data_IF_777889976738
#
_entry.id   IF_777889976738
#
_cell.length_a   1.000
_cell.length_b   1.000
_cell.length_c   1.000
_cell.angle_alpha   90.00
_cell.angle_beta   90.00
_cell.angle_gamma   90.00
#
_symmetry.space_group_name_H-M   'P 1'
#
loop_
_entity.id
_entity.type
_entity.pdbx_description
1 polymer ?
#
# COMPACT_ATOMS: atom_id res chain seq x y z
N UNK A 1 7.52 7.87 29.35
CA UNK A 1 6.29 7.13 29.27
C UNK A 1 6.58 6.13 28.43
N UNK A 2 6.33 4.79 28.84
CA UNK A 2 6.69 3.88 27.68
C UNK A 2 5.47 3.42 26.99
N UNK A 3 6.07 3.12 25.72
CA UNK A 3 5.06 1.96 24.43
C UNK A 3 5.42 0.47 24.97
N UNK A 4 4.60 -0.40 24.00
CA UNK A 4 4.39 -1.43 24.79
C UNK A 4 5.85 -2.38 23.35
N UNK A 5 5.51 -1.89 22.39
CA UNK A 5 6.60 -2.06 20.87
C UNK A 5 7.17 -0.73 20.58
N UNK A 6 8.53 -1.22 20.54
CA UNK A 6 9.40 -0.16 19.71
C UNK A 6 8.93 0.54 18.67
N UNK A 7 8.51 2.02 19.19
CA UNK A 7 7.95 2.97 18.00
C UNK A 7 8.87 3.18 16.82
N UNK A 8 10.17 2.70 16.99
CA UNK A 8 11.41 3.08 15.75
C UNK A 8 11.94 1.59 14.94
N UNK A 9 11.95 2.20 14.11
CA UNK A 9 13.25 0.81 13.07
C UNK A 9 14.31 1.92 13.16
N UNK A 10 14.98 1.43 13.41
CA UNK A 10 16.50 2.45 13.65
C UNK A 10 15.61 3.38 14.29
N UNK A 11 16.35 4.92 12.97
CA UNK A 11 16.35 6.46 13.39
C UNK A 11 14.78 6.43 12.73
N UNK A 12 13.70 5.42 11.91
CA UNK A 12 12.88 6.05 11.86
C UNK A 12 11.76 5.73 12.23
N UNK A 13 10.19 6.49 12.16
CA UNK A 13 9.26 6.21 12.92
C UNK A 13 8.76 6.61 14.16
N UNK A 14 8.28 6.82 15.15
CA UNK A 14 8.18 7.43 16.55
C UNK A 14 6.52 7.52 16.72
N UNK A 15 6.24 8.98 17.18
CA UNK A 15 5.12 9.14 17.34
C UNK A 15 4.89 10.92 17.30
N UNK A 16 5.31 11.29 16.37
CA UNK A 16 5.00 12.98 16.28
C UNK A 16 3.97 13.53 15.51
N UNK A 17 2.69 13.01 16.93
CA UNK A 17 1.29 13.54 16.72
C UNK A 17 1.11 14.79 18.02
N UNK A 18 0.20 15.46 17.57
CA UNK A 18 -0.07 16.41 18.83
C UNK A 18 -0.62 15.61 19.98
N UNK A 19 -0.05 16.47 21.34
CA UNK A 19 -0.43 15.24 22.60
C UNK A 19 -1.74 14.78 22.95
N UNK A 20 -2.93 15.23 22.25
CA UNK A 20 -4.00 14.77 22.30
C UNK A 20 -4.27 13.59 21.87
N UNK A 21 -3.73 13.35 21.03
CA UNK A 21 -3.49 11.77 20.30
C UNK A 21 -2.92 11.02 21.03
N UNK A 22 -1.82 11.44 21.89
CA UNK A 22 -1.49 10.22 22.65
C UNK A 22 -2.10 9.39 23.48
N UNK A 23 -3.27 9.15 24.05
CA UNK A 23 -4.12 8.41 24.68
C UNK A 23 -4.99 7.41 24.08
N UNK A 24 -4.92 7.95 22.16
CA UNK A 24 -5.61 6.69 21.35
C UNK A 24 -4.46 5.82 20.84
N UNK A 25 -3.24 6.53 20.11
CA UNK A 25 -1.89 5.40 19.76
C UNK A 25 -2.01 4.45 20.97
N UNK A 26 -1.82 4.80 22.32
CA UNK A 26 -2.26 3.75 23.44
C UNK A 26 -2.68 3.14 23.47
N UNK A 27 -3.77 3.27 23.44
CA UNK A 27 -5.26 2.17 23.53
C UNK A 27 -5.24 1.36 22.38
N UNK A 28 -4.50 2.06 20.84
CA UNK A 28 -4.35 0.84 19.62
C UNK A 28 -3.43 0.04 20.44
N UNK A 29 -2.30 0.44 20.36
CA UNK A 29 -1.28 -0.36 20.74
C UNK A 29 -1.52 -1.79 21.99
N UNK A 30 -2.34 -1.12 22.77
CA UNK A 30 -2.40 -1.72 23.67
C UNK A 30 -3.33 -2.87 23.46
N UNK A 31 -4.63 -2.39 22.38
CA UNK A 31 -5.58 -3.39 21.76
C UNK A 31 -4.71 -4.69 20.45
N UNK A 32 -4.14 -3.94 20.36
CA UNK A 32 -3.08 -5.06 18.78
C UNK A 32 -2.37 -6.20 19.80
N UNK A 33 -1.39 -5.25 21.14
CA UNK A 33 -0.79 -6.38 21.77
C UNK A 33 -1.70 -7.56 22.18
N UNK A 34 -2.48 -7.35 22.93
CA UNK A 34 -3.69 -8.41 23.40
C UNK A 34 -4.55 -8.53 22.64
N UNK A 35 -4.95 -8.10 21.42
CA UNK A 35 -5.21 -9.49 20.27
C UNK A 35 -4.45 -10.45 19.26
N UNK A 36 -3.04 -9.81 19.66
CA UNK A 36 -1.76 -10.81 18.68
C UNK A 36 -1.53 -11.85 19.32
N UNK A 37 -2.15 -12.23 20.64
CA UNK A 37 -1.99 -13.11 21.64
C UNK A 37 -3.64 -13.44 22.04
N UNK A 38 -4.67 -13.19 21.35
CA UNK A 38 -6.15 -13.91 21.20
C UNK A 38 -6.37 -14.82 20.30
N UNK A 39 -6.42 -16.21 20.76
CA UNK A 39 -6.68 -17.33 19.68
C UNK A 39 -7.86 -17.09 18.95
N UNK A 40 -8.83 -16.20 19.96
CA UNK A 40 -9.68 -16.16 19.33
C UNK A 40 -9.95 -14.81 18.28
N UNK A 41 -9.50 -14.02 18.17
CA UNK A 41 -9.43 -12.68 17.39
C UNK A 41 -8.25 -13.38 16.31
N UNK A 42 -6.92 -13.99 16.30
CA UNK A 42 -6.88 -14.76 15.17
C UNK A 42 -7.46 -16.02 14.61
N UNK A 43 -8.25 -16.45 15.15
CA UNK A 43 -9.05 -17.34 14.57
C UNK A 43 -10.32 -16.70 13.69
N UNK A 44 -10.99 -15.72 14.54
CA UNK A 44 -11.86 -14.65 13.67
C UNK A 44 -11.47 -13.97 12.29
N UNK A 45 -10.24 -13.11 12.37
CA UNK A 45 -9.56 -12.44 11.48
C UNK A 45 -8.99 -13.51 10.33
N UNK A 46 -8.58 -14.85 10.99
CA UNK A 46 -8.41 -15.85 9.81
C UNK A 46 -9.77 -16.14 8.64
N UNK A 47 -10.77 -16.30 9.69
CA UNK A 47 -11.81 -16.67 8.85
C UNK A 47 -12.49 -15.72 7.84
N UNK A 48 -12.37 -14.22 8.63
CA UNK A 48 -12.46 -13.19 7.60
C UNK A 48 -12.19 -13.47 6.22
N UNK A 49 -10.59 -13.51 6.13
CA UNK A 49 -9.52 -13.40 5.44
C UNK A 49 -9.51 -14.11 4.23
N UNK A 50 -10.00 -15.71 4.77
CA UNK A 50 -9.94 -17.00 4.16
C UNK A 50 -11.45 -16.91 3.27
N UNK A 51 -12.42 -16.51 3.83
CA UNK A 51 -14.33 -17.24 3.76
C UNK A 51 -14.76 -16.11 3.38
N UNK A 52 -14.49 -14.61 3.26
CA UNK A 52 -14.68 -13.49 2.80
C UNK A 52 -13.55 -13.09 2.09
N UNK A 53 -12.25 -12.85 2.12
CA UNK A 53 -11.80 -12.03 1.63
C UNK A 53 -11.24 -12.67 0.55
N UNK A 54 -11.25 -14.07 0.97
CA UNK A 54 -10.67 -15.27 -0.24
C UNK A 54 -9.22 -15.57 -0.44
N UNK A 55 -8.81 -15.25 0.46
CA UNK A 55 -7.37 -16.09 0.78
C UNK A 55 -7.13 -17.81 0.75
N UNK A 56 -6.15 -18.30 0.68
CA UNK A 56 -5.03 -17.33 0.23
C UNK A 56 -5.02 -16.72 -1.61
N UNK A 57 -4.51 -16.37 -1.78
CA UNK A 57 -4.41 -15.57 -3.29
C UNK A 57 -3.66 -16.32 -4.16
N UNK A 58 -3.79 -16.37 -5.54
CA UNK A 58 -3.33 -17.35 -6.01
C UNK A 58 -1.69 -16.62 -6.51
N UNK A 59 -0.78 -17.57 -7.03
CA UNK A 59 0.15 -17.36 -7.36
C UNK A 59 0.57 -17.85 -9.19
N UNK A 60 0.70 -16.54 -9.76
CA UNK A 60 0.48 -17.31 -10.98
C UNK A 60 1.81 -16.79 -11.76
N UNK A 61 2.36 -18.26 -12.99
CA UNK A 61 3.67 -17.75 -13.76
C UNK A 61 3.23 -17.55 -15.08
N UNK A 62 3.58 -16.41 -15.42
CA UNK A 62 3.96 -15.93 -16.80
C UNK A 62 4.71 -16.15 -17.62
N UNK A 63 4.28 -16.63 -18.21
CA UNK A 63 5.17 -17.33 -19.48
C UNK A 63 5.08 -16.95 -20.59
N UNK A 64 3.99 -16.05 -21.23
CA UNK A 64 4.54 -15.07 -22.25
C UNK A 64 5.86 -13.96 -22.33
N UNK A 65 5.11 -13.39 -20.84
CA UNK A 65 5.95 -11.91 -20.86
C UNK A 65 7.26 -12.45 -20.59
N UNK A 66 7.89 -13.85 -20.59
CA UNK A 66 9.70 -14.34 -20.45
C UNK A 66 9.66 -15.25 -21.72
N UNK A 67 8.72 -15.35 -22.53
CA UNK A 67 9.58 -15.98 -23.33
C UNK A 67 10.77 -15.47 -24.05
N UNK A 68 11.89 -16.28 -24.22
CA UNK A 68 13.23 -16.35 -25.00
C UNK A 68 14.24 -16.25 -23.77
N UNK A 69 13.45 -15.88 -22.46
CA UNK A 69 14.51 -15.30 -21.65
C UNK A 69 14.71 -16.79 -20.44
N UNK A 70 15.72 -16.63 -19.60
CA UNK A 70 16.09 -17.64 -18.65
C UNK A 70 15.22 -17.43 -17.37
N UNK A 71 14.97 -16.04 -17.22
CA UNK A 71 13.74 -15.88 -16.00
C UNK A 71 12.46 -16.65 -16.35
N UNK A 72 11.99 -16.64 -14.95
CA UNK A 72 10.47 -17.36 -14.21
C UNK A 72 9.94 -15.99 -12.80
N UNK A 73 8.94 -15.61 -14.49
CA UNK A 73 7.96 -14.48 -13.53
C UNK A 73 7.18 -15.12 -12.51
N UNK A 74 6.38 -14.82 -11.62
CA UNK A 74 5.70 -14.99 -10.85
C UNK A 74 4.90 -13.58 -10.23
N UNK A 75 3.34 -13.87 -10.70
CA UNK A 75 2.90 -12.82 -9.96
C UNK A 75 1.57 -13.29 -8.66
N UNK A 76 1.74 -12.69 -7.56
CA UNK A 76 0.90 -12.43 -6.34
C UNK A 76 -0.19 -11.75 -6.56
N UNK A 77 -0.90 -12.63 -6.33
CA UNK A 77 -2.84 -12.49 -6.74
C UNK A 77 -3.50 -11.33 -6.13
N UNK A 78 -2.95 -10.49 -5.43
CA UNK A 78 -3.64 -9.70 -4.38
C UNK A 78 -4.83 -8.63 -5.05
N UNK A 79 -4.81 -8.85 -6.36
CA UNK A 79 -5.90 -8.47 -7.38
C UNK A 79 -7.24 -9.01 -7.48
N UNK A 80 -6.80 -10.36 -6.92
CA UNK A 80 -8.40 -11.05 -7.23
C UNK A 80 -9.00 -10.72 -5.58
N UNK A 81 -8.41 -10.60 -4.55
CA UNK A 81 -8.68 -10.23 -3.32
C UNK A 81 -10.04 -9.69 -3.03
N UNK A 82 -11.14 -9.71 -2.33
CA UNK A 82 -12.22 -9.16 -2.51
C UNK A 82 -12.05 -7.57 -2.22
N UNK A 83 -12.42 -7.29 -2.77
CA UNK A 83 -12.58 -5.32 -3.21
C UNK A 83 -11.14 -4.95 -4.15
N UNK A 84 -10.78 -5.64 -4.85
CA UNK A 84 -9.74 -5.85 -6.01
C UNK A 84 -8.33 -5.27 -5.37
N UNK A 85 -7.78 -5.73 -4.27
CA UNK A 85 -6.46 -5.18 -3.97
C UNK A 85 -6.10 -5.28 -2.55
N UNK A 86 -4.67 -5.74 -1.73
CA UNK A 86 -4.00 -5.94 -0.95
C UNK A 86 -4.92 -5.17 0.42
N UNK A 87 -5.18 -4.10 0.28
CA UNK A 87 -5.96 -3.09 1.26
C UNK A 87 -6.58 -3.71 2.00
N UNK A 88 -7.63 -4.99 1.51
CA UNK A 88 -8.54 -5.33 2.47
C UNK A 88 -8.03 -6.25 3.36
N UNK A 89 -7.01 -6.56 3.33
CA UNK A 89 -6.39 -7.68 4.61
C UNK A 89 -6.01 -6.57 5.95
N UNK A 90 -5.49 -6.05 6.04
CA UNK A 90 -5.31 -4.84 7.12
C UNK A 90 -6.22 -3.82 6.96
N UNK A 91 -7.44 -3.84 6.56
CA UNK A 91 -8.86 -2.99 6.78
C UNK A 91 -9.47 -3.75 7.66
N UNK A 92 -9.31 -5.49 7.33
CA UNK A 92 -10.55 -6.59 8.34
C UNK A 92 -9.21 -6.18 9.65
N UNK A 93 -8.71 -6.78 9.50
CA UNK A 93 -7.98 -6.52 10.87
C UNK A 93 -8.14 -5.47 12.02
N UNK A 94 -8.24 -4.14 11.38
CA UNK A 94 -8.31 -3.05 11.79
C UNK A 94 -9.30 -2.74 12.02
N UNK A 95 -10.83 -3.06 11.43
CA UNK A 95 -11.88 -2.83 11.80
C UNK A 95 -12.15 -4.03 12.97
N UNK A 96 -11.62 -5.15 12.95
CA UNK A 96 -11.79 -5.90 14.50
C UNK A 96 -11.32 -5.05 15.50
N UNK A 97 -10.53 -4.93 15.63
CA UNK A 97 -9.40 -4.05 16.79
C UNK A 97 -10.50 -2.41 17.29
N UNK A 98 -10.92 -2.01 16.51
CA UNK A 98 -12.06 -1.11 16.39
C UNK A 98 -12.87 -1.54 17.32
N UNK A 99 -13.75 -2.97 16.82
CA UNK A 99 -14.92 -3.68 17.58
C UNK A 99 -14.19 -3.91 19.02
N UNK A 100 -13.25 -4.73 18.72
CA UNK A 100 -12.48 -4.85 20.45
C UNK A 100 -12.25 -3.78 21.33
N UNK A 101 -11.61 -2.59 20.85
CA UNK A 101 -12.16 -1.54 21.11
C UNK A 101 -13.15 -0.38 21.81
N UNK A 102 -14.32 -1.54 21.34
CA UNK A 102 -15.79 -1.04 21.56
C UNK A 102 -15.97 0.88 20.50
N UNK A 103 -15.16 0.30 19.91
CA UNK A 103 -15.20 2.03 18.82
C UNK A 103 -16.67 1.71 18.12
N UNK A 104 -17.52 2.20 17.31
CA UNK A 104 -19.05 2.39 16.91
C UNK A 104 -18.55 2.95 15.62
N UNK A 105 -17.66 4.12 15.60
CA UNK A 105 -17.47 4.68 14.11
C UNK A 105 -16.05 4.46 13.77
N UNK A 106 -15.76 4.74 12.48
CA UNK A 106 -14.81 4.19 11.43
C UNK A 106 -14.38 5.74 10.58
N UNK A 107 -13.08 6.28 10.92
CA UNK A 107 -12.62 7.50 10.20
C UNK A 107 -11.45 6.77 8.97
N UNK A 108 -11.79 7.21 7.49
CA UNK A 108 -10.24 7.04 7.09
C UNK A 108 -10.28 7.94 6.04
N UNK A 109 -8.97 8.10 5.13
CA UNK A 109 -8.35 8.89 4.35
C UNK A 109 -8.43 8.24 3.03
N UNK A 110 -8.70 8.60 1.85
CA UNK A 110 -8.34 7.91 0.49
C UNK A 110 -8.12 8.93 -0.65
N UNK A 111 -7.16 8.55 -1.75
CA UNK A 111 -6.95 9.47 -2.73
C UNK A 111 -7.27 8.73 -3.99
N UNK A 112 -7.16 7.94 -4.53
CA UNK A 112 -7.34 6.62 -5.57
C UNK A 112 -8.85 6.18 -5.15
N UNK A 113 -9.17 6.01 -4.03
CA UNK A 113 -10.30 5.54 -3.88
C UNK A 113 -10.88 4.25 -3.15
N UNK A 114 -9.49 3.34 -3.81
CA UNK A 114 -9.51 2.08 -3.06
C UNK A 114 -9.52 2.06 -1.40
N UNK A 115 -8.53 2.61 -0.39
CA UNK A 115 -8.51 2.39 0.55
C UNK A 115 -10.23 2.64 1.60
N UNK A 116 -10.73 3.95 0.56
CA UNK A 116 -12.04 4.18 1.29
C UNK A 116 -12.69 2.53 1.35
N UNK A 117 -12.95 2.66 0.01
CA UNK A 117 -13.88 1.65 -0.52
C UNK A 117 -13.66 0.02 0.23
N UNK A 118 -12.44 -0.17 0.59
CA UNK A 118 -11.99 -1.26 1.87
C UNK A 118 -12.57 -1.14 2.83
N UNK A 119 -12.18 0.27 3.41
CA UNK A 119 -13.21 0.76 4.53
C UNK A 119 -14.46 0.43 4.61
N UNK A 120 -15.22 1.16 3.66
CA UNK A 120 -16.43 0.44 3.80
C UNK A 120 -17.38 -0.53 3.58
N UNK A 121 -16.89 -1.25 3.20
CA UNK A 121 -17.14 -2.72 2.95
C UNK A 121 -16.89 -3.28 3.86
N UNK A 122 -15.62 -2.98 4.72
CA UNK A 122 -15.38 -3.72 6.19
C UNK A 122 -16.47 -3.43 7.29
N UNK A 123 -16.84 -2.11 7.20
CA UNK A 123 -17.65 -1.71 8.17
C UNK A 123 -19.38 -1.74 8.02
N UNK A 124 -19.55 -2.18 6.54
CA UNK A 124 -20.84 -2.49 6.22
C UNK A 124 -20.50 -4.05 6.74
N UNK A 125 -19.89 -4.73 6.69
CA UNK A 125 -19.82 -6.19 7.52
C UNK A 125 -20.12 -6.31 8.62
N UNK A 126 -19.03 -5.65 9.51
CA UNK A 126 -18.63 -5.65 10.43
C UNK A 126 -20.01 -4.53 12.03
N UNK A 127 -20.64 -4.09 11.09
CA UNK A 127 -21.49 -3.21 12.31
C UNK A 127 -21.43 -1.68 12.17
N UNK A 128 -20.06 -1.22 11.22
CA UNK A 128 -19.42 0.16 12.21
C UNK A 128 -20.18 1.15 11.22
N UNK A 129 -19.55 2.54 11.74
CA UNK A 129 -20.76 3.42 11.37
C UNK A 129 -19.10 4.35 10.23
N UNK A 130 -19.11 4.10 9.09
CA UNK A 130 -18.11 4.73 8.05
C UNK A 130 -18.06 6.31 7.30
N UNK A 131 -17.22 7.18 7.84
CA UNK A 131 -17.24 8.04 7.25
C UNK A 131 -15.36 8.26 6.15
N UNK A 132 -15.41 8.46 4.66
CA UNK A 132 -14.24 8.98 4.68
C UNK A 132 -14.00 10.16 3.59
N UNK A 133 -13.09 10.32 4.23
CA UNK A 133 -12.33 11.57 3.74
C UNK A 133 -11.88 11.44 2.61
N UNK A 134 -11.78 12.20 1.40
CA UNK A 134 -11.39 12.92 0.10
C UNK A 134 -11.08 13.86 -0.28
N UNK A 135 -9.57 14.27 -0.91
CA UNK A 135 -9.32 15.41 -1.53
C UNK A 135 -10.39 15.66 -2.91
N UNK A 136 -11.38 17.19 -2.73
CA UNK A 136 -12.11 17.08 -3.95
C UNK A 136 -11.97 16.64 -5.69
N UNK A 137 -10.82 17.10 -5.41
CA UNK A 137 -9.89 16.47 -6.90
C UNK A 137 -10.00 15.27 -7.29
N UNK A 138 -9.74 14.59 -6.39
CA UNK A 138 -10.10 12.74 -6.09
C UNK A 138 -11.04 12.40 -6.32
N UNK A 139 -12.49 12.85 -5.63
CA UNK A 139 -13.78 12.87 -5.59
C UNK A 139 -14.10 12.75 -7.23
N UNK A 140 -13.89 13.76 -7.93
CA UNK A 140 -14.21 13.85 -9.10
C UNK A 140 -13.73 12.99 -10.37
N UNK A 141 -11.95 12.75 -10.16
CA UNK A 141 -11.27 11.53 -10.93
C UNK A 141 -11.83 10.58 -10.56
N UNK A 142 -12.16 10.46 -9.52
CA UNK A 142 -12.80 8.31 -8.78
C UNK A 142 -13.80 8.39 -8.74
N UNK A 143 -14.74 8.96 -9.42
CA UNK A 143 -16.41 9.07 -9.31
C UNK A 143 -16.90 7.61 -9.36
N UNK A 144 -16.68 6.57 -9.61
CA UNK A 144 -17.04 5.09 -9.83
C UNK A 144 -16.31 4.15 -8.02
N UNK A 145 -15.25 4.85 -7.32
CA UNK A 145 -15.15 4.36 -6.25
C UNK A 145 -15.75 5.23 -5.41
N UNK A 146 -16.37 6.90 -4.99
CA UNK A 146 -17.08 7.35 -4.25
C UNK A 146 -18.71 7.26 -4.75
N UNK A 147 -18.99 6.06 -5.97
CA UNK A 147 -20.34 5.72 -5.89
C UNK A 147 -20.28 4.24 -4.96
N UNK A 148 -19.00 3.52 -5.15
CA UNK A 148 -18.84 2.48 -4.51
C UNK A 148 -18.82 2.24 -3.00
N UNK A 149 -18.52 3.83 -2.52
CA UNK A 149 -18.13 3.65 -0.71
C UNK A 149 -19.88 3.85 -0.67
N UNK A 150 -20.54 4.92 -1.32
CA UNK A 150 -21.38 5.41 -0.73
C UNK A 150 -22.88 4.09 -0.48
N UNK A 151 -22.53 3.16 -1.72
CA UNK A 151 -23.29 1.87 -1.92
C UNK A 151 -23.43 1.37 -0.64
N UNK A 152 -21.89 1.03 -0.11
CA UNK A 152 -21.58 0.14 1.07
C UNK A 152 -22.23 1.08 2.21
N UNK A 153 -22.79 2.28 2.20
CA UNK A 153 -23.32 3.25 3.36
C UNK A 153 -22.27 3.96 4.11
N UNK A 154 -21.63 4.25 3.50
CA UNK A 154 -20.10 5.13 3.57
C UNK A 154 -20.79 6.91 4.02
N UNK A 155 -20.41 7.16 4.25
CA UNK A 155 -20.54 9.08 4.02
C UNK A 155 -18.98 9.47 3.80
N UNK A 156 -19.25 10.11 2.01
CA UNK A 156 -17.98 10.29 1.74
C UNK A 156 -17.89 11.98 1.94
N UNK A 157 -16.71 12.34 2.44
CA UNK A 157 -16.66 13.85 2.79
C UNK A 157 -15.46 14.22 1.72
N UNK A 158 -15.44 15.37 0.79
CA UNK A 158 -15.04 16.25 0.07
C UNK A 158 -14.27 17.07 0.97
N UNK A 159 -12.76 17.21 0.57
CA UNK A 159 -12.22 18.04 1.29
C UNK A 159 -11.58 18.78 -0.19
N UNK A 160 -12.25 20.56 0.36
CA UNK A 160 -11.45 21.45 -0.49
C UNK A 160 -10.18 22.42 -0.46
N UNK A 161 -9.62 22.16 1.40
CA UNK A 161 -8.19 22.84 1.41
C UNK A 161 -7.35 22.00 0.75
N UNK A 162 -6.11 23.80 1.01
CA UNK A 162 -4.97 22.79 0.49
C UNK A 162 -4.97 22.69 -1.17
N UNK A 163 -4.37 21.51 -1.48
CA UNK A 163 -4.32 20.99 -2.75
C UNK A 163 -5.28 20.28 -3.62
N UNK A 164 -6.47 20.18 -2.21
CA UNK A 164 -7.81 19.15 -2.38
C UNK A 164 -7.24 17.59 -3.01
N UNK A 165 -6.66 17.23 -2.45
CA UNK A 165 -6.00 15.57 -2.49
C UNK A 165 -5.60 14.81 -1.15
N UNK A 166 -5.24 13.64 -1.53
CA UNK A 166 -4.92 12.70 -0.70
C UNK A 166 -4.55 13.56 0.71
N UNK A 167 -2.96 14.34 0.43
CA UNK A 167 -2.50 15.23 1.41
C UNK A 167 -3.84 15.94 2.69
N UNK A 168 -4.42 16.67 1.72
CA UNK A 168 -5.47 17.25 2.88
C UNK A 168 -6.43 16.09 3.69
N UNK A 169 -7.38 15.02 2.54
CA UNK A 169 -8.01 14.31 3.45
C UNK A 169 -7.11 13.63 4.61
N UNK A 170 -5.91 13.22 4.44
CA UNK A 170 -5.37 12.92 5.73
C UNK A 170 -5.41 14.04 6.55
N UNK A 171 -5.22 15.31 6.49
CA UNK A 171 -4.73 16.27 7.57
C UNK A 171 -6.21 16.32 7.95
N UNK A 172 -7.51 15.97 7.57
CA UNK A 172 -8.58 16.49 8.14
C UNK A 172 -9.53 15.39 8.82
N UNK A 173 -9.10 13.83 8.25
CA UNK A 173 -9.21 12.50 8.77
C UNK A 173 -8.30 12.80 10.74
N UNK A 174 -7.07 13.33 10.08
CA UNK A 174 -6.26 13.09 11.70
C UNK A 174 -7.26 14.50 12.58
N UNK A 175 -7.38 15.59 12.10
CA UNK A 175 -7.98 16.91 12.84
C UNK A 175 -9.23 16.60 13.58
N UNK A 176 -10.78 15.10 12.61
CA UNK A 176 -11.43 14.30 12.88
C UNK A 176 -11.43 13.60 14.13
N UNK A 177 -10.57 12.49 14.54
CA UNK A 177 -9.90 12.17 14.87
C UNK A 177 -9.26 12.53 16.35
N UNK A 178 -8.29 13.67 16.08
CA UNK A 178 -8.46 14.47 17.54
C UNK A 178 -9.63 14.52 18.77
N UNK A 179 -11.11 15.31 18.21
CA UNK A 179 -12.03 15.43 18.55
C UNK A 179 -12.96 13.98 18.88
N UNK A 180 -12.92 12.84 18.70
CA UNK A 180 -13.68 12.00 18.22
C UNK A 180 -13.11 11.08 17.99
N UNK A 181 -11.81 10.45 19.13
CA UNK A 181 -10.81 9.11 18.86
C UNK A 181 -11.71 8.20 20.27
N UNK A 182 -12.24 8.76 21.24
CA UNK A 182 -12.86 7.87 22.44
C UNK A 182 -14.18 7.01 21.38
N UNK A 183 -14.85 7.56 20.47
CA UNK A 183 -15.98 6.56 19.67
C UNK A 183 -15.57 6.09 18.14
N UNK A 184 -14.85 6.75 17.76
CA UNK A 184 -14.41 6.87 16.30
C UNK A 184 -12.68 5.76 16.67
N UNK A 185 -12.82 5.01 16.15
CA UNK A 185 -11.34 4.68 15.08
C UNK A 185 -10.74 5.01 14.10
N UNK A 186 -9.40 6.00 13.79
CA UNK A 186 -8.59 6.24 12.22
C UNK A 186 -8.30 5.19 12.13
N UNK A 187 -8.55 4.46 10.31
CA UNK A 187 -8.34 3.65 10.19
C UNK A 187 -6.99 3.63 9.04
N UNK A 188 -5.71 4.04 9.36
CA UNK A 188 -4.65 4.92 8.47
C UNK A 188 -4.60 3.86 7.24
N UNK A 189 -4.33 3.84 6.19
CA UNK A 189 -4.30 3.05 5.00
C UNK A 189 -3.18 2.31 4.03
N UNK A 190 -2.30 2.39 5.31
CA UNK A 190 -0.71 2.44 4.76
C UNK A 190 0.15 1.74 6.03
N UNK A 191 1.83 1.12 5.81
CA UNK A 191 2.29 1.14 6.85
C UNK A 191 3.09 2.59 6.91
N UNK A 192 2.40 3.75 7.14
CA UNK A 192 3.62 4.56 7.59
C UNK A 192 2.60 5.31 8.97
N UNK A 193 2.77 6.66 9.22
CA UNK A 193 2.11 7.18 10.37
C UNK A 193 3.02 7.21 11.59
N UNK A 194 1.99 7.60 12.50
CA UNK A 194 2.27 7.01 13.75
C UNK A 194 2.44 5.92 14.72
N UNK A 195 4.05 5.93 15.27
CA UNK A 195 3.90 4.09 15.81
C UNK A 195 2.21 4.19 16.40
N UNK A 196 1.53 3.18 16.60
CA UNK A 196 1.44 1.93 16.01
C UNK A 196 1.57 1.31 15.08
N UNK A 197 0.63 2.13 13.70
CA UNK A 197 0.16 1.96 12.56
C UNK A 197 1.27 0.98 11.72
N UNK A 198 2.38 1.62 11.98
CA UNK A 198 3.66 0.83 10.54
C UNK A 198 3.62 -0.50 11.05
N UNK A 199 3.80 -1.03 12.13
CA UNK A 199 3.88 -1.96 12.58
C UNK A 199 2.54 -3.33 13.08
N UNK A 200 1.41 -2.35 12.17
CA UNK A 200 0.17 -3.09 12.85
C UNK A 200 -0.49 -3.16 10.97
N UNK A 201 -0.14 -2.49 10.49
CA UNK A 201 -0.28 -2.50 9.17
C UNK A 201 0.67 -3.73 8.35
N UNK A 202 1.76 -3.58 8.99
CA UNK A 202 3.16 -4.87 8.64
C UNK A 202 2.15 -6.09 8.63
N UNK A 203 1.93 -6.34 10.25
CA UNK A 203 1.57 -7.52 10.67
C UNK A 203 0.24 -8.03 10.34
N UNK A 204 -1.04 -6.99 9.61
CA UNK A 204 -2.20 -7.73 8.76
C UNK A 204 -2.04 -7.80 7.23
N UNK A 205 -0.72 -7.85 7.16
CA UNK A 205 -0.43 -7.55 5.25
C UNK A 205 0.80 -8.66 5.66
N UNK A 206 1.33 -9.25 6.26
CA UNK A 206 2.26 -10.24 5.90
C UNK A 206 1.62 -11.61 5.47
N UNK A 207 0.78 -11.76 5.72
CA UNK A 207 0.28 -13.20 5.17
C UNK A 207 0.60 -13.36 3.29
N UNK A 208 0.99 -11.84 2.92
CA UNK A 208 0.93 -11.55 1.41
C UNK A 208 2.82 -12.92 1.32
N UNK A 209 3.31 -12.13 2.31
CA UNK A 209 5.01 -12.57 1.85
C UNK A 209 4.79 -14.65 2.34
N UNK A 210 3.99 -15.00 3.56
CA UNK A 210 4.02 -16.00 3.98
C UNK A 210 3.78 -17.22 3.04
N UNK A 211 2.31 -16.54 2.68
CA UNK A 211 1.73 -17.45 1.47
C UNK A 211 2.78 -17.60 -0.15
N UNK A 212 3.55 -16.49 0.00
CA UNK A 212 4.47 -16.36 -1.37
C UNK A 212 5.39 -17.27 -1.19
N UNK A 213 5.81 -17.46 0.12
CA UNK A 213 7.00 -17.99 0.03
C UNK A 213 6.55 -19.90 0.32
N UNK A 214 5.61 -19.88 0.75
CA UNK A 214 5.15 -21.16 0.69
C UNK A 214 4.36 -21.80 -0.43
N UNK A 215 4.36 -21.13 -1.52
CA UNK A 215 3.56 -20.74 -2.85
C UNK A 215 5.02 -21.16 -3.72
N UNK A 216 5.79 -20.39 -3.67
CA UNK A 216 7.34 -20.64 -4.55
C UNK A 216 7.75 -21.98 -4.10
N UNK A 217 7.35 -22.16 -2.91
CA UNK A 217 8.74 -23.65 -2.47
C UNK A 217 7.86 -24.59 -2.95
N UNK A 218 6.76 -24.59 -2.90
CA UNK A 218 5.75 -25.80 -4.03
C UNK A 218 6.22 -26.22 -4.98
N UNK A 219 6.31 -24.56 -5.68
CA UNK A 219 6.38 -24.81 -7.12
C UNK A 219 7.66 -24.88 -8.05
N UNK A 220 8.80 -24.26 -7.33
CA UNK A 220 10.21 -24.35 -7.62
C UNK A 220 11.03 -25.15 -6.72
N UNK A 221 10.50 -25.40 -5.45
CA UNK A 221 11.83 -26.44 -4.54
C UNK A 221 12.51 -25.75 -4.01
N UNK A 222 12.61 -23.99 -4.22
CA UNK A 222 13.48 -23.43 -3.13
C UNK A 222 12.69 -21.63 -3.50
N UNK A 223 13.76 -21.08 -2.88
CA UNK A 223 13.22 -19.40 -2.49
C UNK A 223 13.21 -18.92 -3.64
N UNK A 224 12.57 -17.69 -4.36
CA UNK A 224 12.93 -16.65 -5.23
C UNK A 224 14.61 -15.95 -5.19
N UNK A 225 14.74 -15.67 -6.23
CA UNK A 225 16.03 -14.53 -6.05
C UNK A 225 15.43 -13.20 -5.95
N UNK A 226 14.39 -13.00 -5.90
CA UNK A 226 13.77 -11.62 -5.90
C UNK A 226 12.13 -11.57 -5.77
N UNK A 227 12.12 -10.55 -4.65
CA UNK A 227 10.35 -10.29 -4.73
C UNK A 227 10.31 -9.06 -4.77
N UNK A 228 9.23 -8.39 -5.71
CA UNK A 228 9.36 -6.62 -5.98
C UNK A 228 7.87 -6.50 -5.33
N UNK A 229 7.69 -5.25 -5.44
CA UNK A 229 6.24 -4.65 -5.13
C UNK A 229 6.43 -2.80 -4.99
N UNK A 230 5.87 -2.24 -5.43
CA UNK A 230 5.14 -0.99 -5.42
C UNK A 230 5.34 -0.23 -3.97
N UNK A 231 6.18 0.67 -4.05
CA UNK A 231 6.38 1.62 -2.97
C UNK A 231 5.35 2.69 -3.14
N UNK A 232 4.20 3.59 -2.31
CA UNK A 232 3.54 4.62 -1.82
C UNK A 232 3.86 4.92 -0.76
N UNK A 233 2.89 4.33 -0.01
CA UNK A 233 3.16 4.31 1.88
C UNK A 233 3.61 3.19 2.25
N UNK A 234 3.54 2.13 1.44
CA UNK A 234 4.59 0.67 1.78
C UNK A 234 3.72 -0.51 1.81
N UNK A 235 2.36 -0.50 2.21
CA UNK A 235 1.68 -1.54 2.89
C UNK A 235 1.58 -3.01 2.33
N UNK A 236 1.98 -2.80 0.78
CA UNK A 236 2.17 -4.39 0.18
C UNK A 236 3.48 -4.70 -0.09
N UNK A 237 4.43 -3.82 -0.12
CA UNK A 237 5.65 -4.07 0.04
C UNK A 237 6.19 -4.72 1.27
N UNK A 238 5.70 -4.38 2.08
CA UNK A 238 5.89 -4.61 3.63
C UNK A 238 5.51 -6.11 3.94
N UNK A 239 4.24 -6.05 3.54
CA UNK A 239 3.66 -6.98 3.65
C UNK A 239 4.15 -8.65 2.57
N UNK A 240 4.69 -8.25 1.37
CA UNK A 240 5.47 -8.80 0.70
C UNK A 240 6.61 -9.40 1.41
N UNK A 241 7.19 -8.28 1.78
CA UNK A 241 8.84 -8.38 2.45
C UNK A 241 8.98 -9.08 3.48
N UNK A 242 8.02 -8.90 4.50
CA UNK A 242 7.73 -9.38 6.06
C UNK A 242 8.66 -10.65 6.33
N UNK A 243 7.64 -11.71 5.18
CA UNK A 243 8.46 -13.19 5.70
C UNK A 243 9.93 -13.81 5.26
N UNK A 244 10.25 -12.71 4.09
CA UNK A 244 11.55 -12.70 3.84
C UNK A 244 12.55 -12.12 4.32
N UNK A 245 12.08 -10.98 4.96
CA UNK A 245 13.30 -10.41 6.23
C UNK A 245 14.58 -11.34 6.32
N UNK A 246 14.38 -12.03 7.40
CA UNK A 246 15.52 -12.98 7.67
C UNK A 246 16.33 -14.03 6.19
N UNK A 247 15.77 -13.70 5.32
CA UNK A 247 15.85 -14.63 3.81
C UNK A 247 17.18 -13.80 3.41
N UNK A 248 18.49 -14.02 3.75
CA UNK A 248 19.55 -13.01 2.91
C UNK A 248 19.44 -12.88 1.38
N UNK A 249 18.95 -14.64 1.12
CA UNK A 249 19.29 -14.92 -0.69
C UNK A 249 18.40 -13.95 -1.12
N UNK A 250 16.78 -13.82 -0.74
CA UNK A 250 16.28 -13.28 -1.29
C UNK A 250 16.12 -11.83 -0.94
N UNK A 251 16.33 -11.11 -2.48
CA UNK A 251 16.33 -9.87 -2.77
C UNK A 251 15.47 -8.85 -2.49
N UNK A 252 15.03 -8.01 -1.84
CA UNK A 252 13.51 -7.22 -1.88
C UNK A 252 13.43 -5.96 -2.43
N UNK A 253 13.13 -5.62 -2.95
CA UNK A 253 13.03 -4.98 -4.10
C UNK A 253 11.71 -3.99 -4.52
N UNK A 254 11.60 -2.75 -3.72
CA UNK A 254 10.70 -1.62 -4.02
C UNK A 254 10.96 -0.46 -4.92
N UNK A 255 9.27 -0.10 -5.50
CA UNK A 255 9.75 0.22 -6.24
C UNK A 255 8.79 1.65 -6.20
N UNK A 256 9.56 2.86 -6.16
CA UNK A 256 8.73 4.25 -6.09
C UNK A 256 8.56 4.41 -7.23
N UNK A 257 7.48 5.55 -7.76
CA UNK A 257 6.62 6.09 -8.77
C UNK A 257 7.78 6.77 -9.29
N UNK A 258 8.40 7.46 -10.43
CA UNK A 258 9.57 7.94 -11.23
C UNK A 258 8.23 9.59 -11.45
N UNK A 259 7.11 9.02 -11.71
CA UNK A 259 6.93 10.09 -12.12
C UNK A 259 6.74 10.73 -13.98
N UNK A 260 7.18 12.09 -13.97
CA UNK A 260 7.69 12.43 -15.72
C UNK A 260 9.01 12.59 -15.55
N UNK A 261 9.94 11.84 -14.29
CA UNK A 261 11.26 11.81 -14.37
C UNK A 261 11.97 12.23 -13.06
N UNK A 262 12.61 11.59 -12.20
CA UNK A 262 13.46 11.96 -11.32
C UNK A 262 14.14 13.73 -11.62
N UNK A 263 14.58 13.91 -12.43
CA UNK A 263 15.24 15.13 -12.49
C UNK A 263 14.23 16.43 -13.17
N UNK A 264 12.92 15.76 -12.97
CA UNK A 264 11.79 16.45 -13.47
C UNK A 264 11.13 17.55 -12.10
N UNK A 265 11.63 16.28 -11.26
CA UNK A 265 10.80 16.64 -9.82
C UNK A 265 9.31 16.63 -9.68
N UNK A 266 8.59 16.24 -10.92
CA UNK A 266 7.70 15.39 -10.66
C UNK A 266 7.26 14.01 -10.67
N UNK A 267 7.83 13.84 -9.32
CA UNK A 267 8.09 12.09 -9.22
C UNK A 267 6.95 12.11 -7.50
N UNK A 268 7.36 10.75 -7.26
CA UNK A 268 6.71 9.86 -5.64
C UNK A 268 8.10 9.27 -5.17
N UNK A 269 9.47 9.85 -5.06
CA UNK A 269 10.36 8.94 -4.76
C UNK A 269 10.81 9.39 -3.63
N UNK A 270 10.58 9.33 -3.08
CA UNK A 270 11.02 10.37 -1.23
C UNK A 270 12.47 9.40 -1.06
N UNK A 271 12.28 8.26 -0.89
CA UNK A 271 13.27 6.86 -0.68
C UNK A 271 14.48 7.01 -0.77
N UNK A 272 14.60 7.33 -2.34
CA UNK A 272 16.10 7.48 -2.71
C UNK A 272 16.16 9.29 -3.20
N UNK A 273 15.38 10.18 -3.15
CA UNK A 273 15.61 11.23 -3.52
C UNK A 273 15.15 12.56 -2.83
N UNK A 274 13.99 12.16 -1.66
CA UNK A 274 14.31 12.94 -0.33
C UNK A 274 15.24 13.06 0.48
N UNK A 275 14.64 13.84 1.57
CA UNK A 275 15.48 13.70 3.11
C UNK A 275 14.67 13.54 4.38
N UNK A 276 15.20 13.17 4.91
CA UNK A 276 14.68 12.74 6.60
C UNK A 276 13.94 14.20 7.01
N UNK A 277 12.65 14.02 7.17
CA UNK A 277 12.02 14.83 7.85
C UNK A 277 10.93 14.65 8.89
N UNK A 278 9.92 15.14 9.82
CA UNK A 278 9.05 14.68 10.25
C UNK A 278 7.63 15.07 9.72
N UNK A 279 6.84 14.32 9.63
CA UNK A 279 5.77 14.99 9.02
C UNK A 279 4.57 13.66 9.13
N UNK A 280 3.05 13.60 9.10
CA UNK A 280 2.16 12.44 9.31
C UNK A 280 2.50 11.66 10.95
N UNK A 281 2.81 12.17 11.63
CA UNK A 281 2.66 11.80 12.58
C UNK A 281 4.51 10.46 12.66
N UNK A 282 5.11 10.51 11.93
CA UNK A 282 6.54 10.10 12.01
C UNK A 282 7.86 10.97 11.35
N UNK A 283 8.69 10.15 11.58
CA UNK A 283 10.21 10.54 11.22
C UNK A 283 10.29 9.57 10.47
N UNK A 284 10.50 9.74 8.50
CA UNK A 284 10.77 9.40 7.25
C UNK A 284 11.64 10.17 6.59
N UNK A 285 12.11 9.76 5.59
CA UNK A 285 12.34 10.11 4.20
C UNK A 285 10.89 11.35 3.75
N UNK A 286 11.08 12.24 2.84
CA UNK A 286 9.98 12.94 2.43
C UNK A 286 10.56 13.65 1.20
N UNK A 287 9.92 13.48 0.57
CA UNK A 287 9.99 15.25 -0.56
C UNK A 287 9.30 16.54 0.10
N UNK A 288 10.55 17.63 0.25
CA UNK A 288 10.43 18.71 0.99
C UNK A 288 11.49 19.88 0.62
N UNK A 289 10.71 21.03 0.55
CA UNK A 289 11.72 22.48 -0.43
C UNK A 289 12.87 22.38 1.09
N UNK A 290 13.64 23.04 0.62
CA UNK A 290 15.04 23.65 1.59
C UNK A 290 14.78 24.07 2.80
N UNK A 291 13.59 24.65 2.82
CA UNK A 291 13.01 25.33 4.39
C UNK A 291 12.00 24.43 4.94
N UNK A 292 11.93 23.35 4.35
CA UNK A 292 11.33 22.34 5.37
C UNK A 292 9.67 21.89 5.02
N UNK A 293 9.59 23.03 4.04
CA UNK A 293 7.76 22.44 3.61
C UNK A 293 7.75 21.53 2.97
N UNK A 294 6.90 20.43 2.82
CA UNK A 294 6.22 19.36 2.34
C UNK A 294 6.10 19.83 0.54
N UNK A 295 6.65 18.92 -0.42
CA UNK A 295 6.55 18.78 -1.43
C UNK A 295 5.03 17.98 -1.90
N UNK A 296 4.76 18.82 -3.24
CA UNK A 296 3.74 17.73 -3.87
C UNK A 296 4.45 16.83 -4.47
N UNK A 297 4.42 15.39 -4.78
CA UNK A 297 4.52 14.40 -4.94
C UNK A 297 3.96 14.32 -6.74
N UNK A 298 4.29 13.69 -7.59
CA UNK A 298 3.30 13.07 -8.77
C UNK A 298 3.64 12.14 -9.31
N UNK A 299 2.76 11.52 -9.62
CA UNK A 299 2.45 9.70 -10.31
C UNK A 299 1.19 9.81 -11.09
N UNK A 300 1.20 9.14 -12.47
CA UNK A 300 0.00 8.97 -13.33
C UNK A 300 -0.65 7.55 -12.36
N UNK A 301 -0.41 7.17 -10.85
CA UNK A 301 -0.84 6.42 -9.88
C UNK A 301 -1.08 7.25 -9.01
N UNK A 302 -2.57 7.63 -8.72
CA UNK A 302 -2.64 7.87 -7.55
C UNK A 302 -2.42 7.45 -5.99
N UNK A 303 -2.42 5.89 -6.49
CA UNK A 303 -1.86 5.15 -5.06
C UNK A 303 -0.54 5.07 -4.42
N UNK A 304 0.17 6.11 -5.26
CA UNK A 304 1.67 6.21 -4.87
C UNK A 304 2.36 7.07 -5.09
N UNK A 305 1.52 8.09 -5.26
CA UNK A 305 1.14 10.18 -5.05
C UNK A 305 1.26 10.39 -3.62
N UNK A 306 2.44 9.97 -2.93
CA UNK A 306 2.48 10.29 -1.76
C UNK A 306 4.33 10.84 -1.58
N UNK A 307 4.03 11.93 -0.73
CA UNK A 307 5.80 12.80 -0.55
C UNK A 307 6.67 11.96 0.54
N UNK A 308 5.94 11.07 0.87
CA UNK A 308 7.37 10.57 2.10
C UNK A 308 6.36 9.13 2.15
N UNK A 309 7.23 8.08 2.82
CA UNK A 309 7.00 6.37 2.55
C UNK A 309 6.93 5.99 4.02
N UNK A 310 6.57 4.68 4.46
CA UNK A 310 6.47 4.04 5.86
C UNK A 310 8.27 3.97 6.60
N UNK A 311 8.25 4.10 7.58
CA UNK A 311 9.61 4.34 8.46
C UNK A 311 10.30 2.42 8.47
N UNK A 312 9.90 1.37 8.29
CA UNK A 312 10.85 0.00 8.30
C UNK A 312 11.02 0.36 6.71
N UNK A 313 10.40 0.89 5.15
CA UNK A 313 11.55 0.79 4.23
C UNK A 313 12.57 1.70 4.41
N UNK A 314 12.25 3.03 5.23
CA UNK A 314 13.84 3.55 5.03
C UNK A 314 14.52 2.85 5.95
N UNK A 315 14.31 1.74 6.92
CA UNK A 315 15.27 1.14 7.85
C UNK A 315 15.69 -0.06 7.18
N UNK A 316 14.91 -0.49 6.54
CA UNK A 316 15.63 -1.69 5.45
C UNK A 316 16.73 -1.11 4.22
N UNK A 317 16.41 -0.16 3.76
CA UNK A 317 17.03 0.66 2.72
C UNK A 317 18.84 1.13 3.53
N UNK A 318 18.34 1.77 4.89
CA UNK A 318 19.78 2.09 5.50
C UNK A 318 20.34 1.16 6.16
N UNK A 319 20.23 -0.20 5.75
CA UNK A 319 20.91 -1.24 6.27
C UNK A 319 21.17 -2.31 5.17
N UNK A 320 21.04 -2.04 3.74
CA UNK A 320 21.11 -2.59 2.84
C UNK A 320 20.26 -3.80 2.54
N UNK A 321 19.35 -4.11 3.40
CA UNK A 321 18.46 -5.05 3.14
C UNK A 321 17.49 -5.18 1.57
N UNK A 322 16.73 -3.99 1.64
CA UNK A 322 15.95 -3.71 0.71
C UNK A 322 16.34 -2.63 -0.46
N UNK A 323 16.71 -3.09 -1.51
CA UNK A 323 16.94 -2.26 -2.65
C UNK A 323 15.87 -1.53 -3.41
N UNK A 324 15.75 0.29 -3.44
CA UNK A 324 14.66 0.93 -3.84
C UNK A 324 15.20 1.31 -5.26
N UNK A 325 14.54 1.37 -6.41
CA UNK A 325 14.30 1.91 -7.46
C UNK A 325 13.26 2.57 -7.74
N UNK A 326 13.58 3.11 -8.93
CA UNK A 326 12.26 4.21 -9.42
C UNK A 326 11.36 3.79 -10.85
N UNK A 327 10.77 3.81 -11.42
CA UNK A 327 9.92 3.63 -12.56
C UNK A 327 9.32 4.87 -12.62
N UNK A 328 9.17 5.98 -14.33
CA UNK A 328 8.26 5.98 -15.14
C UNK A 328 6.97 5.61 -15.43
N UNK A 329 5.81 7.18 -15.31
CA UNK A 329 4.71 6.59 -16.08
C UNK A 329 4.23 5.51 -17.47
N UNK A 330 5.69 6.21 -18.12
CA UNK A 330 5.74 5.72 -19.58
C UNK A 330 5.96 4.04 -19.08
N UNK A 331 7.16 3.85 -18.47
CA UNK A 331 7.44 2.52 -18.10
C UNK A 331 5.95 1.72 -17.75
N UNK A 332 5.34 2.43 -16.83
CA UNK A 332 4.36 1.69 -15.96
C UNK A 332 3.29 1.49 -16.62
N UNK A 333 3.12 2.05 -18.15
CA UNK A 333 1.83 2.28 -18.86
C UNK A 333 1.90 1.20 -20.02
N UNK A 334 3.75 1.35 -20.13
CA UNK A 334 3.87 0.02 -20.96
C UNK A 334 3.75 -1.63 -20.44
N UNK A 335 4.13 -1.77 -18.88
CA UNK A 335 4.43 -2.87 -18.24
C UNK A 335 2.38 -3.38 -17.83
N UNK A 336 1.79 -2.38 -18.36
CA UNK A 336 0.26 -2.07 -17.71
C UNK A 336 -0.54 -3.34 -19.10
N UNK A 337 -0.09 -2.42 -20.39
CA UNK A 337 -0.12 -3.08 -21.47
C UNK A 337 0.43 -4.16 -21.68
N UNK A 338 1.33 -4.34 -21.50
CA UNK A 338 2.00 -6.02 -21.79
C UNK A 338 1.67 -6.95 -20.79
N UNK A 339 1.24 -6.65 -19.53
CA UNK A 339 0.51 -7.58 -19.24
C UNK A 339 -1.12 -7.95 -19.80
N UNK A 340 -1.54 -6.80 -19.87
CA UNK A 340 -2.74 -6.72 -20.38
C UNK A 340 -3.09 -7.43 -21.52
N UNK A 341 -2.15 -7.64 -22.50
CA UNK A 341 -2.08 -8.01 -23.82
C UNK A 341 -1.84 -9.45 -23.51
N UNK A 342 -0.45 -9.91 -22.99
CA UNK A 342 0.03 -10.84 -22.93
C UNK A 342 -0.39 -11.96 -22.15
N UNK A 343 -1.00 -11.72 -20.88
CA UNK A 343 -1.38 -12.63 -19.63
C UNK A 343 -2.50 -12.49 -19.65
N UNK A 344 -3.78 -11.76 -20.32
CA UNK A 344 -4.93 -11.28 -19.87
C UNK A 344 -5.39 -10.73 -18.54
N UNK A 345 -4.55 -9.99 -17.83
CA UNK A 345 -4.46 -9.79 -16.66
C UNK A 345 -4.26 -8.18 -16.61
N UNK A 346 -5.41 -7.26 -16.15
CA UNK A 346 -5.77 -5.76 -16.24
C UNK A 346 -4.74 -5.65 -14.61
N UNK A 347 -3.54 -5.01 -14.75
CA UNK A 347 -3.34 -4.83 -13.48
C UNK A 347 -3.58 -3.23 -12.93
N UNK A 348 -3.57 -3.32 -11.77
CA UNK A 348 -3.41 -1.52 -11.28
C UNK A 348 -2.05 -0.92 -11.97
N UNK A 349 -2.27 0.39 -12.34
CA UNK A 349 -0.98 1.07 -12.20
C UNK A 349 -0.06 1.56 -11.08
N UNK A 350 -0.52 1.32 -9.78
CA UNK A 350 0.54 0.59 -9.16
C UNK A 350 1.30 -0.58 -9.21
N UNK A 351 1.01 -1.51 -9.16
CA UNK A 351 1.19 -3.23 -9.33
C UNK A 351 1.62 -2.79 -10.94
N UNK A 352 1.72 -2.16 -11.86
CA UNK A 352 2.38 -1.86 -13.01
C UNK A 352 4.03 -1.50 -13.16
N UNK A 353 4.29 -0.67 -11.82
CA UNK A 353 5.80 0.68 -11.47
C UNK A 353 6.50 -1.46 -11.30
N UNK A 354 6.01 -1.96 -10.13
CA UNK A 354 6.93 -3.22 -10.08
C UNK A 354 6.86 -3.84 -10.95
N UNK A 355 5.80 -4.46 -11.63
CA UNK A 355 5.81 -5.16 -13.16
C UNK A 355 6.89 -5.03 -14.13
N UNK A 356 7.17 -3.47 -14.29
CA UNK A 356 7.79 -2.64 -14.91
C UNK A 356 9.43 -2.74 -14.80
N UNK A 357 9.46 -2.54 -13.75
CA UNK A 357 11.34 -2.76 -13.29
C UNK A 357 11.22 -4.71 -13.03
N UNK A 358 10.06 -5.06 -12.90
CA UNK A 358 10.87 -6.74 -12.88
C UNK A 358 11.02 -7.11 -14.83
N UNK A 359 10.28 -6.90 -15.99
CA UNK A 359 10.34 -6.55 -17.22
C UNK A 359 11.71 -6.25 -17.01
N UNK A 360 12.35 -5.05 -16.80
CA UNK A 360 13.07 -4.14 -17.07
C UNK A 360 14.99 -5.38 -16.45
N UNK A 361 14.62 -6.07 -15.66
CA UNK A 361 15.29 -6.86 -14.94
C UNK A 361 15.69 -8.31 -16.01
N UNK A 362 13.92 -8.82 -16.53
CA UNK A 362 14.41 -9.88 -17.49
C UNK A 362 14.93 -9.43 -18.89
N UNK A 363 14.96 -8.03 -19.30
CA UNK A 363 15.48 -7.40 -20.75
C UNK A 363 16.49 -7.11 -20.49
N UNK A 364 17.17 -6.87 -19.76
CA UNK A 364 18.90 -6.47 -19.15
C UNK A 364 19.46 -7.72 -19.38
N UNK A 365 19.27 -9.00 -18.85
CA UNK A 365 19.89 -9.98 -18.89
C UNK A 365 19.17 -10.93 -18.98
N UNK A 366 18.75 -11.29 -19.83
CA UNK A 366 18.08 -12.32 -20.76
C UNK A 366 18.61 -14.15 -20.58
N UNK A 367 19.75 -14.24 -20.66
CA UNK A 367 20.17 -15.30 -19.99
C UNK A 367 20.56 -15.94 -18.94
N UNK A 368 19.98 -14.59 -17.97
CA UNK A 368 20.26 -15.08 -16.47
C UNK A 368 18.95 -15.85 -15.96
N UNK A 369 19.66 -16.99 -15.38
CA UNK A 369 18.35 -17.85 -14.73
C UNK A 369 17.90 -16.95 -13.39
N UNK A 370 16.84 -16.83 -13.03
CA UNK A 370 16.46 -16.00 -11.78
C UNK A 370 15.18 -16.44 -11.65
N UNK A 371 14.46 -16.54 -10.47
CA UNK A 371 12.83 -16.38 -10.58
C UNK A 371 12.48 -15.32 -9.27
N UNK A 372 11.44 -14.43 -10.15
CA UNK A 372 11.07 -13.08 -9.63
C UNK A 372 9.46 -13.20 -9.41
N UNK A 373 9.39 -12.84 -8.00
CA UNK A 373 7.95 -12.73 -7.63
C UNK A 373 7.80 -11.05 -7.87
N UNK A 374 6.67 -10.69 -8.37
CA UNK A 374 6.00 -9.30 -8.29
C UNK A 374 4.66 -9.62 -7.55
N UNK A 375 4.80 -8.80 -6.66
CA UNK A 375 3.52 -8.83 -6.25
C UNK A 375 2.20 -7.45 -6.92
N UNK A 376 1.41 -8.59 -7.53
CA UNK A 376 0.14 -8.06 -7.91
C UNK A 376 -0.76 -7.04 -7.32
N UNK A 377 -0.74 -6.31 -6.45
CA UNK A 377 -1.10 -5.33 -5.26
C UNK A 377 -2.54 -5.14 -5.83
N UNK A 378 -3.18 -4.91 -6.76
CA UNK A 378 -4.46 -4.51 -6.96
C UNK A 378 -4.70 -4.87 -8.60
N UNK A 379 -6.59 -5.04 -9.02
CA UNK A 379 -6.51 -4.58 -10.57
C UNK A 379 -6.90 -3.62 -10.97
N UNK A 380 -6.10 -3.77 -12.27
CA UNK A 380 -6.36 -2.06 -12.99
C UNK A 380 -7.69 -1.33 -13.86
N UNK A 381 -8.90 -2.15 -13.03
CA UNK A 381 -10.16 -1.77 -13.29
C UNK A 381 -10.53 -0.34 -13.20
N UNK A 382 -9.86 0.09 -12.25
CA UNK A 382 -10.18 1.45 -11.51
C UNK A 382 -9.14 2.41 -12.66
N UNK A 383 -7.98 2.22 -13.40
CA UNK A 383 -7.30 3.17 -14.51
C UNK A 383 -7.45 2.96 -15.70
N UNK A 384 -8.48 1.84 -16.21
CA UNK A 384 -8.79 1.82 -17.34
C UNK A 384 -9.63 3.44 -18.19
N UNK A 385 -9.97 3.74 -17.52
CA UNK A 385 -10.69 5.50 -18.49
C UNK A 385 -9.32 6.07 -18.14
N UNK A 386 -8.33 6.27 -17.25
CA UNK A 386 -6.75 6.99 -17.34
C UNK A 386 -5.94 7.02 -18.34
N UNK A 387 -6.12 5.48 -18.36
CA UNK A 387 -4.82 4.90 -19.77
C UNK A 387 -5.39 5.02 -20.86
N UNK A 388 -7.39 4.78 -21.07
CA UNK A 388 -7.78 5.30 -22.53
C UNK A 388 -7.12 6.75 -22.70
N UNK A 389 -7.57 7.76 -22.05
CA UNK A 389 -7.63 9.15 -22.13
C UNK A 389 -6.28 9.24 -22.91
N UNK A 390 -5.06 8.94 -21.81
CA UNK A 390 -3.49 8.75 -22.14
C UNK A 390 -3.22 8.53 -23.18
N UNK A 391 -4.01 6.96 -23.58
CA UNK A 391 -3.31 6.32 -25.22
C UNK A 391 -3.99 7.35 -26.48
N UNK A 392 -5.56 7.51 -26.01
CA UNK A 392 -6.07 8.54 -27.31
C UNK A 392 -5.95 9.64 -27.02
N UNK A 393 -4.92 10.52 -26.62
CA UNK A 393 -4.12 12.02 -26.36
C UNK A 393 -2.89 11.59 -27.70
N UNK A 394 -2.22 10.41 -27.28
CA UNK A 394 -1.40 9.77 -27.89
C UNK A 394 -1.56 9.67 -29.35
N UNK A 395 -2.59 9.53 -29.79
CA UNK A 395 -3.24 8.64 -31.09
C UNK A 395 -3.24 7.02 -31.68
N UNK A 396 -2.77 6.39 -29.90
CA UNK A 396 -2.27 4.93 -30.35
C UNK A 396 -3.58 4.19 -30.25
N UNK A 397 -4.58 4.56 -29.90
CA UNK A 397 -5.81 3.78 -30.25
C UNK A 397 -7.29 5.11 -30.74
#
# INVERSE_FOLDING_TARGET
MMTLLNPYFGEFGGQYVPQILMPALRQLEDAFVSAQRDPEFQSEFSDLLKNYAGRPTALTRCKNLTAGTRTTLYLKREDLLHGGAHKTNQVLGQALLAKRMGKTEIIAETGAGQHGVATALACALLGLKCRVYMGAKDVERQSPNVFRMRLMGAEVIPVHSGSATLKDACNEALRDWSGSYETAHYLLGTAAGPHPYPTIVREFQRMIGEETKAQVKEKEGRLPDAVLACVGGGSNAIGMFADFIDEPSVRLIGVEPAGLGIETGHHGAPLKHGRTGIYFGMKSPMMQTDDGQIEESYSISAGLDFPSVGPQHAYLNSIGRAEYVSVTDDEALNAFRELSRHEGIIPALESSHALAHALKMISAEPEKEQILVVNLSGRGDKDIFTVHDILKSRGEI
#
